data_IF_225338553774
#
_entry.id   IF_225338553774
#
_cell.length_a   1.000
_cell.length_b   1.000
_cell.length_c   1.000
_cell.angle_alpha   90.00
_cell.angle_beta   90.00
_cell.angle_gamma   90.00
#
_symmetry.space_group_name_H-M   'P 1'
#
loop_
_entity.id
_entity.type
_entity.pdbx_description
1 polymer ?
#
# COMPACT_ATOMS: atom_id res chain seq x y z
N UNK A 1 15.94 -14.82 -18.22
CA UNK A 1 15.42 -14.91 -17.51
C UNK A 1 13.95 -13.68 -17.56
N UNK A 2 13.01 -14.21 -17.28
CA UNK A 2 11.53 -13.32 -17.92
C UNK A 2 11.07 -12.25 -17.50
N UNK A 3 12.17 -11.42 -15.88
CA UNK A 3 11.99 -10.51 -15.28
C UNK A 3 13.10 -9.75 -15.82
N UNK A 4 14.06 -9.97 -16.28
CA UNK A 4 15.63 -8.55 -16.28
C UNK A 4 15.10 -8.60 -17.36
N UNK A 5 16.81 -7.96 -18.35
CA UNK A 5 16.81 -6.85 -19.51
C UNK A 5 16.11 -7.58 -20.42
N UNK A 6 15.24 -8.57 -20.68
CA UNK A 6 14.28 -9.25 -21.83
C UNK A 6 13.14 -9.40 -21.31
N UNK A 7 12.71 -9.18 -20.16
CA UNK A 7 11.27 -8.78 -19.52
C UNK A 7 10.92 -7.69 -18.90
N UNK A 8 11.01 -6.98 -17.71
CA UNK A 8 10.71 -6.18 -17.40
C UNK A 8 11.07 -4.72 -17.73
N UNK A 9 12.35 -4.91 -17.90
CA UNK A 9 13.13 -3.58 -18.79
C UNK A 9 12.65 -3.38 -20.16
N UNK A 10 12.50 -4.38 -20.48
CA UNK A 10 12.20 -4.60 -22.32
C UNK A 10 10.97 -3.69 -22.34
N UNK A 11 9.82 -4.17 -21.41
CA UNK A 11 8.87 -3.64 -21.57
C UNK A 11 8.43 -2.15 -21.32
N UNK A 12 9.33 -1.49 -20.67
CA UNK A 12 9.63 -0.72 -19.90
C UNK A 12 9.80 0.31 -20.66
N UNK A 13 10.66 -0.23 -21.70
CA UNK A 13 11.86 0.52 -22.37
C UNK A 13 10.42 0.80 -23.70
N UNK A 14 10.00 0.06 -24.11
CA UNK A 14 9.70 -0.18 -25.13
C UNK A 14 8.02 0.86 -25.38
N UNK A 15 7.83 0.56 -24.07
CA UNK A 15 6.37 1.37 -24.12
C UNK A 15 6.48 2.86 -23.34
N UNK A 16 8.02 3.05 -23.16
CA UNK A 16 8.32 4.67 -22.10
C UNK A 16 7.70 4.53 -20.66
N UNK A 17 7.79 3.77 -20.11
CA UNK A 17 6.64 3.19 -19.06
C UNK A 17 7.91 3.40 -17.42
N UNK A 18 7.30 4.09 -16.49
CA UNK A 18 8.14 4.24 -15.25
C UNK A 18 7.16 3.35 -14.43
N UNK A 19 6.47 2.78 -14.71
CA UNK A 19 6.19 1.48 -13.47
C UNK A 19 5.36 0.42 -14.37
N UNK A 20 5.31 -1.11 -14.08
CA UNK A 20 4.67 -1.52 -14.12
C UNK A 20 3.36 -1.82 -13.06
N UNK A 21 2.09 -2.15 -13.33
CA UNK A 21 1.16 -2.43 -12.20
C UNK A 21 1.08 -4.45 -11.98
N UNK A 22 0.44 -4.43 -11.36
CA UNK A 22 0.40 -5.90 -10.88
C UNK A 22 -0.11 -6.15 -9.47
N UNK A 23 -1.50 -7.13 -9.69
CA UNK A 23 -2.18 -7.34 -8.88
C UNK A 23 -1.44 -8.42 -7.87
N UNK A 24 -0.93 -7.77 -6.35
CA UNK A 24 -0.11 -8.74 -5.54
C UNK A 24 -0.59 -9.84 -5.14
N UNK A 25 0.19 -10.98 -6.34
CA UNK A 25 0.01 -12.57 -6.84
C UNK A 25 1.62 -12.88 -7.16
N UNK A 26 1.31 -14.37 -6.78
CA UNK A 26 2.60 -14.79 -6.93
C UNK A 26 3.41 -14.65 -7.48
N UNK A 27 2.66 -14.54 -9.44
CA UNK A 27 3.27 -14.11 -10.46
C UNK A 27 3.95 -13.56 -11.11
N UNK A 28 2.77 -12.03 -10.55
CA UNK A 28 3.70 -10.97 -10.54
C UNK A 28 4.85 -10.34 -10.12
N UNK A 29 4.89 -10.79 -8.58
CA UNK A 29 6.10 -10.37 -7.57
C UNK A 29 7.34 -11.42 -8.04
N UNK A 30 7.07 -12.55 -8.57
CA UNK A 30 8.27 -13.57 -8.33
C UNK A 30 8.95 -12.92 -9.95
N UNK A 31 8.75 -12.36 -10.62
CA UNK A 31 9.66 -12.33 -11.89
C UNK A 31 10.78 -10.88 -12.13
N UNK A 32 10.03 -9.89 -10.64
CA UNK A 32 11.13 -9.21 -9.99
C UNK A 32 11.86 -9.87 -9.18
N UNK A 33 10.99 -10.58 -8.33
CA UNK A 33 12.21 -10.81 -7.47
C UNK A 33 13.04 -11.76 -7.36
N UNK A 34 12.71 -12.67 -8.71
CA UNK A 34 14.38 -13.42 -9.44
C UNK A 34 15.66 -12.66 -9.79
N UNK A 35 15.00 -11.31 -10.53
CA UNK A 35 16.09 -10.55 -10.90
C UNK A 35 16.44 -9.27 -9.84
N UNK A 36 16.08 -9.72 -8.15
CA UNK A 36 16.14 -8.20 -7.43
C UNK A 36 15.89 -6.86 -7.55
N UNK A 37 14.67 -7.23 -8.30
CA UNK A 37 13.72 -5.59 -8.42
C UNK A 37 13.06 -5.23 -7.63
N UNK A 38 13.08 -4.09 -7.52
CA UNK A 38 11.96 -3.24 -6.27
C UNK A 38 10.36 -3.47 -6.67
N UNK A 39 9.59 -3.94 -5.27
CA UNK A 39 8.44 -3.77 -5.49
C UNK A 39 7.49 -3.04 -4.83
N UNK A 40 6.65 -2.14 -4.58
CA UNK A 40 5.73 -1.35 -3.59
C UNK A 40 4.37 -1.56 -3.97
N UNK A 41 3.96 -1.96 -2.49
CA UNK A 41 2.58 -2.31 -2.77
C UNK A 41 1.36 -1.70 -1.47
N UNK A 42 0.44 -0.93 -1.96
CA UNK A 42 -0.26 0.14 -1.15
C UNK A 42 -1.74 -0.59 -1.32
N UNK A 43 -2.72 -0.34 -0.38
CA UNK A 43 -4.24 -0.73 -0.55
C UNK A 43 -4.76 -0.61 -1.84
N UNK A 44 -5.50 -1.03 -2.74
CA UNK A 44 -6.51 -0.59 -4.08
C UNK A 44 -7.74 -0.57 -3.67
N UNK A 45 -8.31 -1.42 -2.78
CA UNK A 45 -9.79 -1.78 -2.86
C UNK A 45 -9.75 -2.95 -1.71
N UNK A 46 -11.24 -2.98 -1.14
CA UNK A 46 -11.35 -4.03 -0.84
C UNK A 46 -12.78 -4.81 -1.42
N UNK A 47 -13.01 -6.27 -1.45
CA UNK A 47 -13.46 -7.04 -1.70
C UNK A 47 -15.51 -6.48 -1.36
N UNK A 48 -16.14 -6.63 -2.64
CA UNK A 48 -17.62 -6.14 -2.40
C UNK A 48 -17.93 -6.86 -1.35
N UNK A 49 -19.36 -6.68 -0.49
CA UNK A 49 -19.83 -7.41 0.40
C UNK A 49 -20.57 -8.35 0.25
N UNK A 50 -21.14 -8.87 -1.19
CA UNK A 50 -21.67 -9.90 -1.99
C UNK A 50 -20.80 -10.68 -2.40
N UNK A 51 -19.53 -10.44 -1.72
CA UNK A 51 -18.63 -12.03 -2.80
C UNK A 51 -18.59 -13.29 -1.62
N UNK A 52 -18.68 -14.00 -2.40
CA UNK A 52 -18.81 -15.34 -1.65
C UNK A 52 -17.74 -15.71 -1.14
N UNK A 53 -16.94 -16.54 0.13
CA UNK A 53 -16.32 -16.90 0.86
C UNK A 53 -15.51 -17.91 0.07
N UNK A 54 -14.35 -17.72 -0.73
CA UNK A 54 -13.75 -18.96 -1.64
C UNK A 54 -12.97 -19.72 -0.31
N UNK A 55 -12.90 -20.97 -0.19
CA UNK A 55 -11.92 -21.33 -0.16
C UNK A 55 -11.31 -22.96 -0.80
N UNK A 56 -10.32 -22.23 -1.16
CA UNK A 56 -9.50 -23.95 -2.68
C UNK A 56 -9.06 -24.80 -1.90
N UNK A 57 -8.92 -25.20 -0.56
CA UNK A 57 -8.27 -26.54 0.33
C UNK A 57 -9.31 -26.60 1.31
N UNK A 58 -10.21 -27.28 1.36
CA UNK A 58 -11.14 -27.87 2.45
C UNK A 58 -10.44 -27.92 3.62
N UNK A 59 -8.48 -28.31 3.80
CA UNK A 59 -8.18 -28.98 5.08
C UNK A 59 -7.67 -27.77 5.82
N UNK A 60 -7.56 -26.51 5.21
CA UNK A 60 -7.37 -25.34 5.12
C UNK A 60 -8.44 -24.04 5.64
N UNK A 61 -8.33 -24.05 6.81
CA UNK A 61 -9.14 -22.49 7.51
C UNK A 61 -9.13 -21.42 6.70
N UNK A 62 -7.99 -20.78 5.42
CA UNK A 62 -7.63 -20.19 4.70
C UNK A 62 -8.76 -19.78 3.47
N UNK A 63 -9.32 -18.09 3.69
CA UNK A 63 -10.14 -17.69 2.58
C UNK A 63 -9.54 -16.79 1.81
N UNK A 64 -9.82 -17.14 0.23
CA UNK A 64 -8.92 -16.05 0.09
C UNK A 64 -9.84 -15.05 -0.81
N UNK A 65 -10.84 -14.78 -0.85
CA UNK A 65 -11.82 -14.10 -1.22
C UNK A 65 -13.01 -14.17 -0.49
N UNK A 66 -13.62 -13.55 0.20
CA UNK A 66 -14.40 -12.53 1.21
C UNK A 66 -14.80 -11.05 1.51
N UNK A 67 -16.09 -10.91 1.79
CA UNK A 67 -16.66 -9.69 1.89
C UNK A 67 -15.77 -8.36 2.77
N UNK A 68 -14.99 -7.49 2.70
CA UNK A 68 -14.43 -6.92 3.02
C UNK A 68 -12.90 -6.97 2.98
N UNK A 69 -11.82 -8.07 2.19
CA UNK A 69 -10.89 -8.76 2.54
C UNK A 69 -10.21 -7.59 1.91
N UNK A 70 -8.97 -7.22 1.98
CA UNK A 70 -8.33 -6.09 1.16
C UNK A 70 -7.61 -6.29 -0.06
N UNK A 71 -7.66 -6.03 -0.80
CA UNK A 71 -6.68 -6.08 -1.98
C UNK A 71 -5.79 -5.28 -2.07
N UNK A 72 -4.39 -5.04 -2.41
CA UNK A 72 -3.51 -4.70 -2.89
C UNK A 72 -3.37 -4.58 -4.16
N UNK A 73 -2.43 -2.98 -4.45
CA UNK A 73 -1.49 -3.00 -6.04
C UNK A 73 -0.24 -2.54 -5.55
N UNK A 74 0.27 -3.28 -6.63
CA UNK A 74 2.03 -3.59 -6.59
C UNK A 74 2.61 -3.10 -8.03
N UNK A 75 3.52 -1.40 -7.50
CA UNK A 75 3.96 -1.12 -8.34
C UNK A 75 5.62 -1.31 -8.44
N UNK A 76 5.88 -1.97 -10.21
CA UNK A 76 7.55 -2.71 -9.96
C UNK A 76 8.26 -1.84 -11.09
N UNK A 77 9.31 -1.65 -10.64
CA UNK A 77 10.22 -0.80 -11.29
C UNK A 77 11.01 -1.53 -11.83
N UNK A 78 12.44 -1.05 -12.52
CA UNK A 78 13.84 -1.61 -12.87
C UNK A 78 14.99 -1.47 -11.24
N UNK A 79 16.01 -1.90 -11.72
CA UNK A 79 17.09 -1.53 -10.47
C UNK A 79 17.27 -0.37 -10.16
N UNK A 80 17.30 -0.32 -8.90
CA UNK A 80 17.54 0.94 -7.94
C UNK A 80 16.23 2.36 -8.56
N UNK A 81 15.26 2.01 -8.72
CA UNK A 81 13.77 2.76 -8.82
C UNK A 81 13.08 2.87 -7.68
N UNK A 82 13.62 2.93 -6.78
CA UNK A 82 12.61 3.04 -5.41
C UNK A 82 12.30 4.45 -4.96
N UNK A 83 13.11 5.40 -5.19
CA UNK A 83 12.95 6.67 -4.75
C UNK A 83 11.08 7.08 -5.92
N UNK A 84 11.73 6.87 -7.31
CA UNK A 84 10.26 6.88 -8.04
C UNK A 84 9.02 6.08 -8.02
N UNK A 85 9.28 4.72 -6.90
CA UNK A 85 7.96 4.09 -6.84
C UNK A 85 7.54 4.44 -5.28
N UNK A 86 8.44 4.84 -4.84
CA UNK A 86 7.56 5.45 -3.50
C UNK A 86 6.81 6.30 -3.90
N UNK A 87 7.54 7.62 -4.31
CA UNK A 87 6.35 8.78 -5.11
C UNK A 87 5.19 8.57 -5.60
N UNK A 88 5.59 7.37 -6.64
CA UNK A 88 4.37 7.05 -7.07
C UNK A 88 2.94 6.17 -6.50
N UNK A 89 3.19 5.29 -5.52
CA UNK A 89 2.91 4.52 -4.62
C UNK A 89 2.39 5.52 -3.77
N UNK A 90 3.28 6.75 -3.31
CA UNK A 90 2.32 7.80 -2.18
C UNK A 90 1.41 8.57 -2.75
N UNK A 91 1.61 8.95 -4.28
CA UNK A 91 0.55 9.67 -4.69
C UNK A 91 -0.88 9.19 -4.89
N UNK A 92 -0.75 7.70 -4.98
CA UNK A 92 -1.80 7.11 -5.36
C UNK A 92 -2.57 6.79 -4.01
N UNK A 93 -1.78 6.55 -3.08
CA UNK A 93 -2.30 6.33 -1.55
C UNK A 93 -2.67 7.69 -0.96
N UNK A 94 -2.40 8.70 -1.21
CA UNK A 94 -3.34 9.99 -1.09
C UNK A 94 -3.85 10.51 -1.87
N UNK A 95 -4.54 10.15 -3.01
CA UNK A 95 -5.56 10.30 -3.87
C UNK A 95 -6.61 9.31 -3.56
N UNK A 96 -6.27 7.94 -3.22
CA UNK A 96 -7.98 7.53 -3.17
C UNK A 96 -7.61 6.96 -1.59
N UNK A 97 -6.90 7.38 -0.63
CA UNK A 97 -7.07 6.46 1.22
C UNK A 97 -7.60 5.82 1.48
N UNK A 98 -7.64 4.55 0.33
CA UNK A 98 -8.60 3.55 0.25
C UNK A 98 -8.60 2.53 1.49
N UNK A 99 -7.55 2.88 2.40
CA UNK A 99 -7.52 2.11 3.55
C UNK A 99 -8.07 2.69 4.85
N UNK A 100 -8.45 4.04 4.58
CA UNK A 100 -9.46 4.48 5.52
C UNK A 100 -11.07 4.67 5.55
N UNK A 101 -11.01 3.56 4.36
CA UNK A 101 -12.61 3.43 3.68
C UNK A 101 -13.25 2.36 5.23
N UNK A 102 -12.55 1.08 4.93
CA UNK A 102 -12.81 -0.11 6.01
C UNK A 102 -11.30 0.10 6.65
N UNK A 103 -11.98 0.13 8.18
CA UNK A 103 -11.17 -0.05 9.23
C UNK A 103 -10.94 -1.30 9.62
N UNK A 104 -9.75 -2.23 9.82
CA UNK A 104 -10.06 -2.69 11.12
C UNK A 104 -10.91 -3.60 11.93
N UNK A 105 -11.51 -4.78 12.53
CA UNK A 105 -12.47 -5.11 13.51
C UNK A 105 -12.00 -4.53 14.67
N UNK A 106 -12.74 -3.96 15.85
CA UNK A 106 -12.26 -2.63 17.07
C UNK A 106 -10.78 -3.50 17.58
N UNK A 107 -11.10 -4.81 18.13
CA UNK A 107 -9.99 -5.73 18.42
C UNK A 107 -8.50 -5.08 17.81
N UNK A 108 -8.59 -5.44 16.60
CA UNK A 108 -7.49 -4.89 15.82
C UNK A 108 -6.71 -4.03 15.91
N UNK A 109 -7.62 -2.80 16.01
CA UNK A 109 -7.44 -1.15 15.94
C UNK A 109 -6.07 -0.90 17.00
N UNK A 110 -4.94 -0.58 16.72
CA UNK A 110 -3.90 -0.43 17.61
C UNK A 110 -4.52 0.57 18.39
N UNK A 111 -4.54 0.46 19.49
CA UNK A 111 -4.66 1.33 21.04
C UNK A 111 -3.58 2.09 21.33
N UNK A 112 -2.47 1.34 20.93
CA UNK A 112 -0.80 1.67 21.95
C UNK A 112 0.20 1.90 20.60
N UNK A 113 0.66 3.02 20.22
CA UNK A 113 1.58 3.33 19.58
C UNK A 113 3.00 2.90 19.85
N UNK A 114 4.03 2.66 19.12
CA UNK A 114 5.40 2.25 19.75
C UNK A 114 6.04 3.37 20.64
N UNK A 115 5.44 4.64 20.91
CA UNK A 115 6.43 6.06 21.41
C UNK A 115 5.24 5.72 22.72
N UNK A 116 4.48 5.52 22.60
CA UNK A 116 3.65 5.01 24.43
C UNK A 116 4.47 3.74 24.79
N UNK A 117 5.30 3.07 24.53
CA UNK A 117 6.00 1.80 24.87
C UNK A 117 7.35 2.33 25.41
N UNK A 118 8.21 2.79 24.31
CA UNK A 118 9.34 3.33 24.68
C UNK A 118 9.29 4.77 25.12
N UNK A 119 8.63 5.58 25.24
CA UNK A 119 8.73 6.75 25.54
C UNK A 119 9.26 7.48 24.71
N UNK A 120 9.58 8.94 25.22
CA UNK A 120 10.02 10.17 24.33
C UNK A 120 11.00 10.53 25.09
N UNK A 121 12.11 9.89 24.75
CA UNK A 121 14.08 10.11 25.06
C UNK A 121 14.18 11.35 24.42
N UNK A 122 13.54 11.78 23.53
CA UNK A 122 13.59 13.33 22.71
C UNK A 122 12.71 13.82 23.09
N UNK A 123 12.49 15.07 23.97
CA UNK A 123 11.43 15.78 24.50
C UNK A 123 10.88 16.42 23.18
N UNK A 124 11.54 17.18 21.91
CA UNK A 124 11.43 18.30 20.97
C UNK A 124 10.60 17.43 19.71
N UNK A 125 11.02 16.09 19.63
CA UNK A 125 9.80 15.25 18.75
C UNK A 125 9.01 15.03 19.20
N UNK A 126 8.53 15.06 20.17
CA UNK A 126 7.30 14.61 21.14
C UNK A 126 6.55 15.56 21.31
N UNK A 127 7.68 17.18 21.15
CA UNK A 127 6.58 18.26 22.07
C UNK A 127 6.02 18.64 20.52
N UNK A 128 6.69 18.79 19.17
CA UNK A 128 6.02 19.08 17.55
C UNK A 128 4.58 18.20 17.67
N UNK A 129 4.75 17.25 17.90
CA UNK A 129 3.05 16.53 18.15
C UNK A 129 2.34 16.74 18.50
N UNK A 130 2.17 17.12 20.21
CA UNK A 130 1.34 17.81 20.91
C UNK A 130 0.35 19.03 20.43
N UNK A 131 1.09 19.50 19.42
CA UNK A 131 1.07 20.76 18.81
C UNK A 131 0.64 20.86 17.44
N UNK A 132 1.09 19.58 16.50
CA UNK A 132 0.21 19.15 14.92
C UNK A 132 -1.06 19.29 15.17
N UNK A 133 -1.77 19.69 14.35
CA UNK A 133 -3.20 19.14 14.52
C UNK A 133 -2.99 17.96 13.99
N UNK A 134 -4.04 16.83 14.16
CA UNK A 134 -4.40 15.67 13.01
C UNK A 134 -4.39 15.79 11.99
N UNK A 135 -3.61 15.20 11.21
CA UNK A 135 -3.15 15.56 9.06
C UNK A 135 -4.46 15.14 9.17
N UNK A 136 -5.68 14.50 9.54
CA UNK A 136 -7.20 13.92 9.23
C UNK A 136 -7.97 15.11 9.18
N UNK A 137 -7.67 16.37 10.22
CA UNK A 137 -8.21 17.64 10.90
C UNK A 137 -7.87 18.34 9.46
N UNK A 138 -6.65 18.80 9.27
CA UNK A 138 -5.81 19.15 8.41
C UNK A 138 -5.76 19.12 6.83
N UNK A 139 -6.23 18.02 6.21
CA UNK A 139 -6.64 17.34 5.25
C UNK A 139 -7.84 17.98 4.67
N UNK A 140 -8.72 17.91 5.66
CA UNK A 140 -10.33 18.15 5.89
C UNK A 140 -10.68 19.47 5.58
N UNK A 141 -9.40 20.19 6.06
CA UNK A 141 -9.95 21.90 6.26
C UNK A 141 -9.36 22.42 5.00
N UNK A 142 -8.02 21.96 4.55
CA UNK A 142 -7.15 22.24 3.57
C UNK A 142 -8.56 21.85 1.93
N UNK A 143 -8.79 20.80 2.02
CA UNK A 143 -9.88 20.55 1.18
C UNK A 143 -11.16 20.88 0.88
N UNK A 144 -11.62 21.47 2.41
CA UNK A 144 -12.78 22.39 2.40
C UNK A 144 -12.38 23.95 1.66
N UNK A 145 -11.10 24.33 2.04
CA UNK A 145 -10.75 25.66 1.60
C UNK A 145 -10.45 25.81 -0.15
N UNK A 146 -9.95 24.92 -0.37
CA UNK A 146 -9.96 24.58 -2.02
C UNK A 146 -11.32 24.55 -3.01
N UNK A 147 -12.60 24.41 -1.89
CA UNK A 147 -13.55 23.98 -2.47
C UNK A 147 -14.52 25.81 -1.98
N UNK A 148 -14.09 26.52 -1.45
CA UNK A 148 -14.84 27.18 -1.53
C UNK A 148 -14.06 28.71 -1.80
#
# INVERSE_FOLDING_TARGET
MLGGSHGIDAVLKEHNLDALLSIPHSWGTRAAAIVGYPIVTVPLSFFPDDTEPVRPDPQFDVVYQSPGLPMGLSFVGTAFSEERLIALAYAFEQGTQVRLQRKAYPQAIPRTQLVDIVGCEWWWICALRRELPDPLSLASSLLRDLRS
#
